data_IF_383786550189
#
_entry.id   IF_383786550189
#
_cell.length_a   1.000
_cell.length_b   1.000
_cell.length_c   1.000
_cell.angle_alpha   90.00
_cell.angle_beta   90.00
_cell.angle_gamma   90.00
#
_symmetry.space_group_name_H-M   'P 1'
#
loop_
_entity.id
_entity.type
_entity.pdbx_description
1 polymer ?
#
# COMPACT_ATOMS: atom_id res chain seq x y z
N UNK A 1 7.87 14.81 -7.36
CA UNK A 1 7.70 14.66 -8.56
C UNK A 1 6.83 15.37 -9.16
N UNK A 2 5.38 14.94 -8.72
CA UNK A 2 4.32 15.92 -9.49
C UNK A 2 4.31 17.06 -9.68
N UNK A 3 4.74 18.20 -8.99
CA UNK A 3 4.96 19.65 -9.01
C UNK A 3 5.83 20.10 -9.99
N UNK A 4 6.57 19.35 -10.56
CA UNK A 4 7.44 19.38 -11.37
C UNK A 4 6.34 18.88 -12.35
N UNK A 5 5.92 17.98 -12.49
CA UNK A 5 5.31 17.92 -13.85
C UNK A 5 3.82 18.60 -13.97
N UNK A 6 3.07 18.92 -13.06
CA UNK A 6 2.06 19.61 -13.05
C UNK A 6 2.46 21.54 -13.58
N UNK A 7 3.80 21.58 -12.66
CA UNK A 7 4.10 23.25 -12.84
C UNK A 7 4.26 23.08 -14.27
N UNK A 8 5.36 22.17 -15.10
CA UNK A 8 5.19 22.48 -16.45
C UNK A 8 3.94 22.71 -17.51
N UNK A 9 3.00 21.83 -17.18
CA UNK A 9 1.97 21.97 -17.98
C UNK A 9 0.94 22.31 -17.83
N UNK A 10 1.21 23.86 -16.80
CA UNK A 10 0.43 24.63 -15.81
C UNK A 10 -1.15 24.31 -15.37
N UNK A 11 -1.12 22.53 -14.71
CA UNK A 11 -2.12 22.02 -14.56
C UNK A 11 -2.22 21.77 -12.64
N UNK A 12 -2.31 22.59 -11.93
CA UNK A 12 -2.33 22.80 -10.23
C UNK A 12 -3.18 21.81 -10.17
N UNK A 13 -2.40 20.64 -8.85
CA UNK A 13 -3.38 20.22 -8.21
C UNK A 13 -3.45 20.33 -6.71
N UNK A 14 -4.76 19.98 -6.24
CA UNK A 14 -4.70 19.66 -5.06
C UNK A 14 -5.52 18.68 -4.32
N UNK A 15 -5.05 18.85 -3.01
CA UNK A 15 -5.36 17.60 -1.95
C UNK A 15 -6.69 17.65 -1.05
N UNK A 16 -7.16 17.28 -0.75
CA UNK A 16 -7.66 17.14 0.39
C UNK A 16 -8.19 16.01 1.33
N UNK A 17 -8.33 16.02 2.92
CA UNK A 17 -7.83 14.74 3.62
C UNK A 17 -9.84 14.89 4.58
N UNK A 18 -10.27 14.33 3.87
CA UNK A 18 -11.16 14.69 5.52
C UNK A 18 -11.46 12.92 5.80
N UNK A 19 -12.01 12.87 7.04
CA UNK A 19 -12.30 11.21 7.52
C UNK A 19 -11.39 10.32 6.91
N UNK A 20 -10.21 10.38 6.74
CA UNK A 20 -9.42 9.67 6.34
C UNK A 20 -9.17 9.11 4.75
N UNK A 21 -10.40 9.66 4.05
CA UNK A 21 -10.44 10.09 2.81
C UNK A 21 -9.55 11.27 1.76
N UNK A 22 -8.57 10.38 0.87
CA UNK A 22 -7.39 11.10 0.52
C UNK A 22 -8.30 11.48 -0.99
N UNK A 23 -8.55 12.80 -1.32
CA UNK A 23 -8.34 13.32 -2.62
C UNK A 23 -7.91 13.87 -3.33
N UNK A 24 -7.23 13.41 -4.49
CA UNK A 24 -6.10 14.30 -5.19
C UNK A 24 -6.86 14.88 -6.82
N UNK A 25 -7.13 15.93 -6.70
CA UNK A 25 -7.26 16.59 -8.06
C UNK A 25 -6.10 17.17 -8.88
N UNK A 26 -6.22 17.10 -10.49
CA UNK A 26 -4.94 17.58 -11.29
C UNK A 26 -6.03 18.89 -11.86
N UNK A 27 -5.92 20.13 -12.48
CA UNK A 27 -6.76 20.85 -13.06
C UNK A 27 -8.59 21.07 -12.83
N UNK A 28 -8.56 20.57 -11.62
CA UNK A 28 -10.38 20.46 -10.95
C UNK A 28 -11.07 19.12 -11.40
N UNK A 29 -10.07 18.26 -11.83
CA UNK A 29 -10.34 16.68 -12.36
C UNK A 29 -9.85 15.81 -10.96
N UNK A 30 -10.58 15.22 -10.54
CA UNK A 30 -10.51 14.15 -9.67
C UNK A 30 -10.27 12.78 -10.20
N UNK A 31 -8.82 12.93 -10.11
CA UNK A 31 -7.57 11.85 -10.50
C UNK A 31 -7.78 10.63 -8.96
N UNK A 32 -7.98 10.34 -7.75
CA UNK A 32 -7.52 9.57 -6.88
C UNK A 32 -8.50 10.02 -5.82
N UNK A 33 -9.58 8.47 -5.25
CA UNK A 33 -9.74 8.98 -4.01
C UNK A 33 -9.62 7.43 -3.34
N UNK A 34 -9.50 7.90 -2.14
CA UNK A 34 -8.70 6.39 -1.46
C UNK A 34 -9.18 6.86 0.32
N UNK A 35 -9.77 5.77 0.87
CA UNK A 35 -10.13 5.94 2.21
C UNK A 35 -9.06 4.66 2.74
N UNK A 36 -7.84 5.58 3.37
CA UNK A 36 -7.17 5.41 4.12
C UNK A 36 -6.91 4.43 5.88
N UNK A 37 -6.75 3.17 6.33
CA UNK A 37 -7.43 2.17 6.88
C UNK A 37 -6.62 2.17 7.68
N UNK A 38 -4.86 1.83 7.48
CA UNK A 38 -4.05 1.07 8.48
C UNK A 38 -3.54 2.67 9.21
N UNK A 39 -3.07 2.42 10.06
CA UNK A 39 -2.62 3.26 10.85
C UNK A 39 -0.72 4.12 10.41
N UNK A 40 -1.06 5.14 10.54
CA UNK A 40 0.90 5.71 10.14
C UNK A 40 1.18 5.37 9.17
N UNK A 41 0.18 5.54 7.72
CA UNK A 41 0.58 5.66 6.75
C UNK A 41 0.69 7.21 6.33
N UNK A 42 1.63 7.31 5.86
CA UNK A 42 2.26 8.29 4.75
C UNK A 42 1.17 8.67 3.68
N UNK A 43 -0.06 9.01 4.03
CA UNK A 43 -1.03 9.41 3.09
C UNK A 43 -0.59 10.10 1.92
N UNK A 44 0.03 11.04 1.99
CA UNK A 44 0.71 11.99 0.91
C UNK A 44 1.22 11.17 0.17
N UNK A 45 2.41 11.16 0.56
CA UNK A 45 3.53 10.17 -0.30
C UNK A 45 2.77 8.59 -0.99
N UNK A 46 2.25 8.09 -0.33
CA UNK A 46 1.16 6.96 -0.92
C UNK A 46 0.45 7.32 -2.09
N UNK A 47 -0.18 8.46 -2.11
CA UNK A 47 -1.23 9.21 -3.01
C UNK A 47 -0.48 10.01 -3.98
N UNK A 48 0.95 10.24 -3.78
CA UNK A 48 1.72 10.78 -4.96
C UNK A 48 2.36 9.64 -5.53
N UNK A 49 2.72 8.38 -5.45
CA UNK A 49 3.03 7.24 -5.93
C UNK A 49 2.16 7.13 -6.58
N UNK A 50 1.12 6.38 -5.76
CA UNK A 50 -0.14 6.08 -7.08
C UNK A 50 -0.41 6.77 -8.08
N UNK A 51 -0.52 7.84 -7.89
CA UNK A 51 -0.58 8.98 -8.91
C UNK A 51 0.30 9.22 -10.10
N UNK A 52 1.28 9.06 -9.93
CA UNK A 52 2.36 8.86 -10.42
C UNK A 52 2.55 7.79 -11.32
N UNK A 53 2.58 6.60 -10.65
CA UNK A 53 2.68 5.51 -11.15
C UNK A 53 1.45 5.03 -12.31
N UNK A 54 0.17 5.43 -11.90
CA UNK A 54 -0.95 4.99 -12.71
C UNK A 54 -0.69 6.44 -13.56
N UNK A 55 -0.27 7.39 -14.14
CA UNK A 55 -0.13 8.14 -15.37
C UNK A 55 0.98 7.08 -16.26
N UNK A 56 2.03 6.99 -15.48
CA UNK A 56 2.77 5.83 -16.22
C UNK A 56 2.41 4.98 -17.04
N UNK A 57 1.82 4.10 -15.99
CA UNK A 57 0.97 2.57 -16.41
C UNK A 57 -0.39 2.49 -16.16
N UNK A 58 -0.97 3.33 -16.16
CA UNK A 58 -2.08 3.16 -15.82
C UNK A 58 -2.95 3.13 -17.57
N UNK A 59 -2.68 3.14 -18.64
CA UNK A 59 -2.74 2.86 -19.74
C UNK A 59 -3.56 3.99 -20.32
N UNK A 60 -5.02 4.09 -21.25
CA UNK A 60 -5.59 5.06 -21.41
C UNK A 60 -6.24 5.99 -20.67
N UNK A 61 -6.09 7.38 -20.78
CA UNK A 61 -7.01 8.32 -19.47
C UNK A 61 -8.35 9.09 -20.41
N UNK A 62 -9.17 8.94 -19.78
CA UNK A 62 -10.86 9.60 -20.42
C UNK A 62 -11.04 10.10 -19.12
N UNK A 63 -11.66 11.37 -19.40
CA UNK A 63 -12.71 11.95 -18.68
C UNK A 63 -13.90 12.42 -18.43
N UNK A 64 -14.66 12.16 -17.39
CA UNK A 64 -15.57 12.13 -17.37
C UNK A 64 -16.66 12.94 -16.10
N UNK A 65 -17.78 13.54 -16.26
CA UNK A 65 -18.15 14.36 -14.82
C UNK A 65 -16.96 15.08 -14.08
N UNK A 66 -15.80 15.30 -14.56
CA UNK A 66 -14.64 16.21 -13.86
C UNK A 66 -13.80 14.74 -12.72
N UNK A 67 -14.03 13.69 -13.30
CA UNK A 67 -13.14 12.56 -12.45
C UNK A 67 -12.08 11.64 -13.76
N UNK A 68 -11.34 11.26 -13.81
CA UNK A 68 -10.17 10.86 -14.73
C UNK A 68 -10.50 9.27 -14.20
N UNK A 69 -10.01 8.37 -15.64
CA UNK A 69 -10.61 7.27 -15.73
C UNK A 69 -9.34 6.75 -16.25
N UNK A 70 -8.61 5.40 -15.84
CA UNK A 70 -7.63 4.86 -16.32
C UNK A 70 -7.92 3.43 -16.66
N UNK A 71 -7.93 3.43 -18.16
CA UNK A 71 -8.47 2.03 -18.76
C UNK A 71 -9.92 1.42 -17.85
N UNK A 72 -10.92 2.52 -17.89
CA UNK A 72 -12.31 2.53 -17.47
C UNK A 72 -12.57 2.41 -15.95
N UNK A 73 -11.43 2.19 -15.11
CA UNK A 73 -10.97 2.53 -13.88
C UNK A 73 -11.16 3.68 -13.22
N UNK A 74 -12.28 4.01 -12.58
CA UNK A 74 -12.41 5.30 -11.82
C UNK A 74 -11.52 5.75 -10.71
N UNK A 75 -11.57 6.84 -9.69
CA UNK A 75 -10.54 7.63 -9.10
C UNK A 75 -10.36 6.65 -7.79
N UNK A 76 -11.54 5.89 -7.64
CA UNK A 76 -11.54 4.97 -6.29
C UNK A 76 -11.13 3.16 -6.46
N UNK A 77 -10.63 3.15 -7.73
CA UNK A 77 -10.35 1.95 -7.58
C UNK A 77 -8.43 2.19 -7.99
N UNK A 78 -8.08 3.41 -8.33
CA UNK A 78 -6.68 3.47 -8.48
C UNK A 78 -5.64 3.53 -7.23
N UNK A 79 -5.77 3.63 -6.46
CA UNK A 79 -5.05 3.32 -5.31
C UNK A 79 -4.67 1.67 -5.04
N UNK A 80 -6.28 1.10 -5.57
CA UNK A 80 -5.53 -0.19 -5.59
C UNK A 80 -5.18 -0.80 -6.75
N UNK A 81 -5.66 -0.74 -7.68
CA UNK A 81 -4.86 -1.28 -9.02
C UNK A 81 -3.34 -0.48 -8.95
N UNK A 82 -2.73 0.15 -8.09
CA UNK A 82 -1.24 0.76 -7.83
C UNK A 82 -0.99 -0.36 -7.20
N UNK A 83 -1.13 -0.60 -6.15
CA UNK A 83 -0.57 -1.59 -5.42
C UNK A 83 -0.53 -3.05 -5.88
N UNK A 84 -1.65 -3.17 -6.72
CA UNK A 84 -1.87 -4.61 -7.87
C UNK A 84 -0.55 -4.49 -8.85
N UNK A 85 -0.08 -3.06 -9.54
CA UNK A 85 0.81 -3.15 -10.53
C UNK A 85 2.45 -3.43 -9.32
N UNK A 86 2.58 -2.16 -8.79
CA UNK A 86 4.03 -2.59 -7.39
C UNK A 86 3.81 -3.65 -7.10
N UNK A 87 2.76 -4.20 -6.51
CA UNK A 87 3.24 -6.14 -5.89
C UNK A 87 3.53 -7.00 -7.11
N UNK A 88 3.00 -6.59 -8.70
CA UNK A 88 3.40 -7.53 -9.72
C UNK A 88 4.79 -7.45 -10.00
N UNK A 89 5.09 -5.79 -9.97
CA UNK A 89 6.89 -5.59 -10.04
C UNK A 89 7.45 -6.06 -9.31
N UNK A 90 7.37 -6.33 -7.63
CA UNK A 90 8.19 -6.93 -6.38
C UNK A 90 7.83 -8.59 -6.37
N UNK A 91 7.30 -9.35 -7.77
CA UNK A 91 7.29 -10.72 -7.96
C UNK A 91 8.59 -11.36 -7.64
N UNK A 92 9.86 -10.72 -8.10
CA UNK A 92 11.12 -11.57 -8.41
C UNK A 92 12.06 -10.61 -7.16
N UNK A 93 11.83 -9.44 -6.83
CA UNK A 93 12.44 -8.72 -5.91
C UNK A 93 11.71 -9.38 -4.44
N UNK A 94 10.89 -9.84 -4.39
CA UNK A 94 10.36 -10.56 -3.08
C UNK A 94 10.86 -12.24 -2.44
N UNK A 95 11.00 -12.64 -4.39
CA UNK A 95 11.81 -13.68 -4.31
C UNK A 95 12.88 -14.19 -3.31
N UNK A 96 12.78 -14.65 -2.37
CA UNK A 96 14.07 -14.91 -0.90
C UNK A 96 14.22 -13.92 0.13
N UNK A 97 13.27 -12.55 -0.29
CA UNK A 97 13.31 -11.80 0.69
C UNK A 97 12.55 -12.15 2.13
N UNK A 98 13.12 -13.33 3.47
CA UNK A 98 12.78 -13.72 3.75
C UNK A 98 12.55 -13.53 5.11
N UNK A 99 13.35 -11.86 5.32
CA UNK A 99 13.47 -11.45 6.56
C UNK A 99 12.77 -9.80 6.67
N UNK A 100 12.26 -9.35 7.80
CA UNK A 100 11.81 -8.07 7.33
C UNK A 100 12.49 -7.13 6.71
N UNK A 101 13.86 -6.28 6.98
CA UNK A 101 14.89 -5.84 6.47
C UNK A 101 14.86 -6.06 4.86
N UNK A 102 15.04 -7.16 4.26
CA UNK A 102 15.08 -7.86 2.84
C UNK A 102 13.77 -7.67 2.20
N UNK A 103 12.74 -7.65 2.93
CA UNK A 103 11.21 -7.57 2.21
C UNK A 103 11.28 -6.10 1.71
N UNK A 104 11.52 -5.35 2.82
CA UNK A 104 11.41 -3.75 2.68
C UNK A 104 12.66 -3.48 1.86
N UNK A 105 13.69 -3.71 1.72
CA UNK A 105 14.34 -3.11 0.68
C UNK A 105 14.19 -3.36 -0.92
N UNK A 106 13.08 -5.15 -1.36
CA UNK A 106 12.58 -5.45 -2.31
C UNK A 106 11.37 -4.17 -2.32
N UNK A 107 10.68 -4.14 -1.48
CA UNK A 107 9.24 -3.32 -1.60
C UNK A 107 9.73 -2.22 -1.97
N UNK A 108 10.77 -1.43 -1.42
CA UNK A 108 11.01 0.19 -1.44
C UNK A 108 11.72 0.48 -3.34
N UNK A 109 12.05 -0.60 -3.91
CA UNK A 109 12.45 -0.72 -5.51
C UNK A 109 10.88 -0.89 -6.28
N UNK A 110 10.15 -1.04 -5.73
CA UNK A 110 8.62 -0.67 -6.52
C UNK A 110 8.07 0.85 -5.71
N UNK A 111 8.26 1.52 -4.59
CA UNK A 111 7.59 2.24 -4.21
C UNK A 111 7.02 1.83 -3.10
N UNK A 112 6.81 0.80 -2.35
CA UNK A 112 5.66 0.37 -1.36
C UNK A 112 6.97 0.65 -0.04
N UNK A 113 6.31 1.16 0.83
CA UNK A 113 7.16 0.37 2.11
C UNK A 113 6.35 -0.83 2.94
N UNK A 114 7.17 -1.05 4.06
CA UNK A 114 6.96 -2.34 4.73
C UNK A 114 6.60 -1.43 6.52
N UNK A 115 5.53 -1.41 7.05
CA UNK A 115 5.78 -1.40 8.29
C UNK A 115 5.19 -2.49 9.47
N UNK A 116 5.83 -2.58 10.27
CA UNK A 116 5.20 -3.65 11.87
C UNK A 116 4.39 -2.48 12.64
N UNK A 117 3.18 -3.45 13.47
CA UNK A 117 2.27 -2.36 14.34
C UNK A 117 2.16 -3.82 15.20
N UNK A 118 2.69 -3.32 16.43
CA UNK A 118 2.08 -4.20 17.63
C UNK A 118 0.97 -3.72 18.52
N UNK A 119 0.18 -4.04 18.95
CA UNK A 119 -0.46 -3.98 19.54
C UNK A 119 -1.26 -4.80 21.18
N UNK A 120 -0.80 -4.47 22.02
CA UNK A 120 -0.85 -5.26 23.45
C UNK A 120 -2.95 -5.65 23.16
N UNK A 121 -2.52 -7.07 23.67
CA UNK A 121 -4.25 -7.76 24.10
C UNK A 121 -4.45 -7.86 25.53
N UNK A 122 -5.99 -8.46 26.04
CA UNK A 122 -5.95 -8.53 27.08
C UNK A 122 -5.21 -9.29 27.80
N UNK A 123 -5.00 -9.62 28.44
CA UNK A 123 -3.41 -10.37 29.29
C UNK A 123 -1.96 -9.99 28.55
N UNK A 124 -1.11 -11.10 28.32
CA UNK A 124 0.49 -11.01 28.24
C UNK A 124 0.39 -11.14 26.75
N UNK A 125 -0.74 -11.27 25.68
CA UNK A 125 -0.37 -11.50 24.59
C UNK A 125 -0.94 -10.59 23.27
N UNK A 126 0.10 -10.28 22.59
CA UNK A 126 0.40 -8.97 21.54
C UNK A 126 -0.66 -9.58 20.41
N UNK A 127 -0.98 -8.82 19.34
CA UNK A 127 -1.44 -8.73 18.06
C UNK A 127 -0.21 -8.04 17.20
N UNK A 128 0.32 -8.41 16.40
CA UNK A 128 1.52 -8.15 15.27
C UNK A 128 0.78 -7.99 13.84
N UNK A 129 0.59 -6.93 13.34
CA UNK A 129 0.46 -6.42 12.13
C UNK A 129 1.25 -5.62 11.32
N UNK A 130 1.69 -7.06 9.61
CA UNK A 130 2.23 -6.58 9.45
C UNK A 130 1.90 -5.80 7.67
N UNK A 131 2.19 -4.55 7.57
CA UNK A 131 1.41 -3.89 6.75
C UNK A 131 2.21 -3.64 5.13
N UNK A 132 1.74 -3.53 4.35
CA UNK A 132 2.61 -2.99 2.69
C UNK A 132 1.84 -1.51 2.50
N UNK A 133 1.97 -0.48 3.07
CA UNK A 133 1.94 0.83 2.89
C UNK A 133 0.10 0.92 3.53
N UNK A 134 -0.77 0.78 2.99
CA UNK A 134 -2.78 0.90 3.41
C UNK A 134 -2.81 -0.07 3.52
N UNK A 135 -1.98 -1.56 3.02
CA UNK A 135 -2.65 -2.87 2.83
C UNK A 135 -2.54 -3.49 4.19
N UNK A 136 -3.66 -4.24 4.96
CA UNK A 136 -3.12 -5.45 5.65
C UNK A 136 -2.38 -6.86 4.89
N UNK A 137 -0.75 -6.83 5.50
CA UNK A 137 -0.43 -8.18 4.74
C UNK A 137 -0.57 -9.30 5.37
N UNK A 138 -0.87 -9.48 6.67
CA UNK A 138 -0.77 -10.23 7.20
C UNK A 138 -0.82 -10.42 9.05
N UNK A 139 -1.31 -10.53 9.41
CA UNK A 139 -1.77 -10.48 11.24
C UNK A 139 -1.67 -11.55 11.91
N UNK A 140 -0.63 -11.76 13.14
CA UNK A 140 -0.44 -12.78 14.08
C UNK A 140 -1.12 -12.50 15.27
N UNK A 141 -1.59 -12.98 16.30
CA UNK A 141 -1.34 -13.51 17.82
C UNK A 141 -0.65 -13.95 18.22
N UNK A 142 0.41 -13.54 19.44
CA UNK A 142 1.47 -13.63 19.69
C UNK A 142 1.33 -14.46 21.21
N UNK A 143 1.69 -15.42 22.28
CA UNK A 143 1.51 -15.73 23.30
C UNK A 143 2.59 -14.74 24.16
N UNK A 144 2.59 -14.81 25.67
CA UNK A 144 3.10 -14.42 26.41
C UNK A 144 4.39 -15.00 26.31
N UNK A 145 4.58 -16.38 25.91
CA UNK A 145 6.09 -16.85 25.47
C UNK A 145 6.75 -16.43 24.13
N UNK A 146 6.17 -15.60 23.62
CA UNK A 146 6.42 -15.63 22.20
C UNK A 146 6.53 -13.71 22.18
N UNK A 147 6.05 -12.96 22.81
CA UNK A 147 6.39 -11.65 22.82
C UNK A 147 7.87 -11.37 23.26
N UNK A 148 8.61 -11.94 23.85
CA UNK A 148 10.49 -11.59 24.10
C UNK A 148 10.62 -11.76 22.46
N UNK A 149 11.52 -10.48 22.71
CA UNK A 149 12.19 -10.00 21.63
C UNK A 149 12.88 -10.79 20.56
N UNK A 150 13.66 -11.99 20.76
CA UNK A 150 14.62 -12.73 19.62
C UNK A 150 13.39 -13.42 19.29
N UNK A 151 12.09 -14.15 19.87
CA UNK A 151 10.51 -14.57 19.03
C UNK A 151 10.23 -13.79 18.83
N UNK A 152 9.72 -12.52 18.96
CA UNK A 152 9.07 -11.40 18.30
C UNK A 152 9.42 -11.60 16.63
N UNK A 153 11.17 -11.35 16.83
CA UNK A 153 12.41 -10.30 15.96
C UNK A 153 11.89 -11.94 14.45
N UNK A 154 12.35 -13.13 15.26
CA UNK A 154 11.59 -14.28 14.79
C UNK A 154 10.20 -14.92 13.82
N UNK A 155 9.46 -14.24 14.65
CA UNK A 155 8.20 -14.34 14.04
C UNK A 155 7.68 -12.99 12.91
N UNK A 156 8.49 -11.87 13.17
CA UNK A 156 7.88 -11.15 12.08
C UNK A 156 8.49 -11.67 10.91
N UNK A 157 9.62 -12.26 10.96
CA UNK A 157 10.53 -12.51 9.90
C UNK A 157 9.87 -13.94 9.23
N UNK A 158 9.19 -14.93 9.54
CA UNK A 158 8.52 -16.08 9.37
C UNK A 158 7.04 -15.12 8.93
N UNK A 159 6.54 -14.02 9.22
CA UNK A 159 5.46 -13.31 9.05
C UNK A 159 5.76 -12.78 7.02
N UNK A 160 6.83 -11.95 7.34
CA UNK A 160 7.65 -11.20 6.04
C UNK A 160 7.99 -12.78 5.02
N UNK A 161 8.48 -13.72 5.53
CA UNK A 161 8.61 -14.81 4.45
C UNK A 161 7.43 -15.39 3.77
N UNK A 162 6.64 -15.29 5.03
CA UNK A 162 4.53 -15.76 4.44
C UNK A 162 4.66 -15.03 3.31
N UNK A 163 4.68 -13.40 3.19
CA UNK A 163 4.18 -12.44 2.29
C UNK A 163 5.38 -12.54 1.29
N UNK A 164 6.33 -12.82 1.78
CA UNK A 164 6.97 -12.89 0.29
C UNK A 164 7.08 -14.23 -0.26
N UNK A 165 6.42 -15.46 0.13
CA UNK A 165 5.92 -16.30 -1.20
C UNK A 165 5.18 -16.03 -1.80
N UNK A 166 4.17 -15.65 -0.95
CA UNK A 166 2.44 -14.85 -1.72
C UNK A 166 3.00 -13.99 -2.58
N UNK A 167 3.41 -13.01 -2.55
CA UNK A 167 4.55 -11.74 -3.85
C UNK A 167 4.61 -12.65 -4.92
N UNK A 168 6.01 -13.49 -4.53
CA UNK A 168 6.78 -14.05 -5.42
C UNK A 168 5.96 -15.25 -6.52
N UNK A 169 4.96 -15.71 -6.14
CA UNK A 169 3.98 -16.71 -6.72
C UNK A 169 2.60 -16.10 -7.52
N UNK A 170 2.79 -15.12 -7.27
CA UNK A 170 1.97 -14.16 -8.13
C UNK A 170 0.40 -14.36 -7.65
N UNK A 171 0.42 -14.91 -6.51
CA UNK A 171 -1.20 -15.21 -6.16
C UNK A 171 -1.98 -14.44 -5.34
N UNK A 172 -0.81 -13.08 -5.07
CA UNK A 172 -1.15 -12.27 -4.04
C UNK A 172 -2.41 -11.75 -4.46
N UNK A 173 -3.56 -11.47 -4.35
CA UNK A 173 -4.75 -10.77 -4.68
C UNK A 173 -5.04 -9.31 -3.23
N UNK A 174 -5.06 -7.99 -4.20
CA UNK A 174 -5.59 -6.91 -3.47
C UNK A 174 -7.20 -7.28 -2.99
N UNK A 175 -7.08 -7.21 -2.37
CA UNK A 175 -8.85 -6.96 -1.88
C UNK A 175 -9.38 -6.07 -0.98
N UNK A 176 -10.39 -5.30 -0.78
CA UNK A 176 -10.71 -4.41 -0.57
C UNK A 176 -12.00 -5.42 0.61
N UNK A 177 -11.63 -5.23 1.92
CA UNK A 177 -12.46 -5.61 2.76
C UNK A 177 -13.05 -4.31 3.63
N UNK A 178 -14.21 -4.85 4.86
CA UNK A 178 -14.90 -3.96 5.65
C UNK A 178 -13.79 -2.98 6.64
N UNK A 179 -12.72 -3.50 6.35
CA UNK A 179 -11.49 -2.99 7.90
C UNK A 179 -10.44 -2.41 6.93
N UNK A 180 -10.38 -2.33 5.33
CA UNK A 180 -9.61 -1.70 4.50
C UNK A 180 -8.97 -2.58 3.82
N UNK A 181 -7.98 -2.41 2.91
CA UNK A 181 -7.09 -3.26 1.92
C UNK A 181 -6.68 -4.66 2.84
N UNK A 182 -6.52 -5.89 2.08
CA UNK A 182 -5.60 -6.71 2.59
C UNK A 182 -5.45 -7.47 1.43
N UNK A 183 -4.31 -8.20 1.77
CA UNK A 183 -3.15 -9.25 1.03
C UNK A 183 -3.70 -10.59 1.07
N UNK A 184 -4.30 -11.51 0.48
CA UNK A 184 -5.13 -12.62 0.60
C UNK A 184 -4.30 -13.64 -0.98
#
# INVERSE_FOLDING_TARGET
>A
MLNHATGRARSPWTQNISDGVMRLCIANVLVMQQKFSQPDVDILESTVNAVVETFLHGGDVTIKDKMAYFNGSGPQDLYCNFLKRCLKKAEKLASGAKTYKALLMALEKVNLTLSQHCTHLQGWSQKVDIRIDDLLAISRVLSKGDCVRPKLDRAIDDMCARISDVIASGSGNVVKTAVGLELR
#
